data_IF_303578894756
#
_entry.id   IF_303578894756
#
_cell.length_a   1.000
_cell.length_b   1.000
_cell.length_c   1.000
_cell.angle_alpha   90.00
_cell.angle_beta   90.00
_cell.angle_gamma   90.00
#
_symmetry.space_group_name_H-M   'P 1'
#
loop_
_entity.id
_entity.type
_entity.pdbx_description
1 polymer ?
#
# COMPACT_ATOMS: atom_id res chain seq x y z
N UNK A 1 7.38 -0.48 -12.40
CA UNK A 1 7.96 0.10 -13.79
C UNK A 1 6.98 1.06 -13.89
N UNK A 2 6.72 1.93 -15.20
CA UNK A 2 5.73 3.02 -15.50
C UNK A 2 4.92 2.28 -17.10
N UNK A 3 5.02 1.25 -16.35
CA UNK A 3 3.64 0.23 -17.59
C UNK A 3 2.60 -0.30 -16.69
N UNK A 4 2.91 -1.03 -15.53
CA UNK A 4 2.21 -1.90 -14.49
C UNK A 4 1.03 -0.11 -14.13
N UNK A 5 -0.36 -1.00 -14.22
CA UNK A 5 -1.05 -0.38 -13.86
C UNK A 5 -1.97 -0.37 -12.04
N UNK A 6 -2.95 0.59 -12.06
CA UNK A 6 -3.05 0.05 -10.50
C UNK A 6 -4.30 -1.41 -10.71
N UNK A 7 -4.39 -1.51 -11.52
CA UNK A 7 -5.71 -3.22 -11.34
C UNK A 7 -4.66 -4.23 -11.42
N UNK A 8 -3.10 -4.11 -11.64
CA UNK A 8 -2.13 -5.26 -11.64
C UNK A 8 -1.82 -5.21 -10.38
N UNK A 9 -1.99 -4.56 -9.64
CA UNK A 9 -1.69 -4.20 -7.93
C UNK A 9 -2.88 -5.78 -7.18
N UNK A 10 -2.35 -6.86 -6.72
CA UNK A 10 -3.03 -7.75 -6.46
C UNK A 10 -2.90 -7.34 -4.34
N UNK A 11 -4.14 -6.82 -3.73
CA UNK A 11 -4.30 -6.34 -2.78
C UNK A 11 -4.38 -8.07 -1.82
N UNK A 12 -3.55 -7.99 -1.05
CA UNK A 12 -2.83 -9.42 0.11
C UNK A 12 -4.58 -9.35 0.77
N UNK A 13 -5.04 -10.74 0.69
CA UNK A 13 -6.28 -11.09 2.13
C UNK A 13 -5.42 -11.62 2.59
N UNK A 14 -4.96 -11.49 4.19
CA UNK A 14 -4.49 -12.34 5.19
C UNK A 14 -5.66 -12.80 6.02
N UNK A 15 -5.38 -13.69 6.72
CA UNK A 15 -5.95 -14.34 7.63
C UNK A 15 -7.26 -13.42 8.85
N UNK A 16 -8.42 -13.67 8.30
CA UNK A 16 -9.32 -13.03 9.89
C UNK A 16 -8.51 -13.27 10.92
N UNK A 17 -7.96 -14.28 11.50
CA UNK A 17 -7.26 -14.61 12.61
C UNK A 17 -6.48 -13.00 13.30
N UNK A 18 -5.66 -12.63 12.52
CA UNK A 18 -5.42 -11.24 12.76
C UNK A 18 -5.41 -10.32 13.48
N UNK A 19 -6.81 -10.22 12.91
CA UNK A 19 -8.00 -9.08 12.98
C UNK A 19 -8.91 -9.80 14.37
N UNK A 20 -9.32 -10.72 14.69
CA UNK A 20 -9.43 -11.25 15.49
C UNK A 20 -9.14 -11.81 16.94
N UNK A 21 -7.99 -11.77 16.85
CA UNK A 21 -7.12 -12.33 17.98
C UNK A 21 -5.80 -11.37 18.00
N UNK A 22 -5.38 -11.29 19.51
CA UNK A 22 -3.79 -10.51 19.34
C UNK A 22 -2.88 -11.02 20.82
N UNK A 23 -1.95 -11.60 20.56
CA UNK A 23 -0.98 -12.42 21.52
C UNK A 23 -1.76 -13.40 21.83
N UNK A 24 -2.32 -14.19 20.82
CA UNK A 24 -2.92 -16.03 20.79
C UNK A 24 -4.41 -15.48 21.59
N UNK A 25 -4.41 -14.51 22.18
CA UNK A 25 -6.61 -14.43 22.85
C UNK A 25 -7.39 -13.13 21.93
N UNK A 26 -8.33 -13.78 22.08
CA UNK A 26 -9.24 -13.37 21.25
C UNK A 26 -9.96 -12.06 21.91
N UNK A 27 -9.87 -10.84 20.84
CA UNK A 27 -10.43 -10.05 21.03
C UNK A 27 -11.90 -9.20 20.69
N UNK A 28 -12.58 -10.23 19.69
CA UNK A 28 -13.69 -9.83 19.06
C UNK A 28 -14.63 -10.59 19.97
N UNK A 29 -16.15 -10.15 19.47
CA UNK A 29 -17.46 -11.24 20.23
C UNK A 29 -17.00 -12.78 19.21
N UNK A 30 -17.35 -13.67 20.14
CA UNK A 30 -18.27 -14.80 19.54
C UNK A 30 -18.77 -14.94 18.38
N UNK A 31 -18.36 -15.50 17.74
CA UNK A 31 -19.28 -16.33 15.96
C UNK A 31 -18.71 -14.88 15.08
N UNK A 32 -18.12 -13.80 15.43
CA UNK A 32 -18.01 -13.16 14.35
C UNK A 32 -16.96 -13.37 13.23
N UNK A 33 -16.78 -12.97 12.14
CA UNK A 33 -15.78 -12.92 10.96
C UNK A 33 -15.15 -11.54 10.64
N UNK A 34 -14.01 -11.78 10.20
CA UNK A 34 -13.17 -10.75 10.17
C UNK A 34 -12.51 -10.30 8.41
N UNK A 35 -12.84 -9.12 8.10
CA UNK A 35 -12.21 -8.93 6.87
C UNK A 35 -10.91 -8.29 6.74
N UNK A 36 -9.82 -9.01 6.07
CA UNK A 36 -8.79 -7.85 6.57
C UNK A 36 -7.47 -8.09 5.18
N UNK A 37 -7.78 -7.06 4.43
CA UNK A 37 -6.87 -6.60 3.31
C UNK A 37 -5.32 -6.07 3.84
N UNK A 38 -4.32 -6.70 3.68
CA UNK A 38 -2.66 -6.41 4.16
C UNK A 38 -2.61 -4.77 2.90
N UNK A 39 -2.84 -4.55 2.58
CA UNK A 39 -2.36 -2.84 1.44
C UNK A 39 -4.25 -2.52 1.61
N UNK A 40 -3.96 -1.08 1.01
CA UNK A 40 -4.43 -0.01 0.37
C UNK A 40 -3.75 0.58 -0.81
N UNK A 41 -4.60 1.33 -2.08
CA UNK A 41 -3.93 2.24 -2.64
C UNK A 41 -4.07 3.69 -2.61
N UNK A 42 -3.08 4.76 -2.29
CA UNK A 42 -3.65 5.76 -2.15
C UNK A 42 -3.20 6.59 -3.11
N UNK A 43 -4.09 7.46 -3.86
CA UNK A 43 -4.21 7.73 -5.04
C UNK A 43 -2.98 8.98 -5.24
N UNK A 44 -2.01 9.32 -6.21
CA UNK A 44 -1.62 9.79 -6.20
C UNK A 44 -1.27 11.63 -6.06
N UNK A 45 -2.56 11.73 -6.18
CA UNK A 45 -2.62 13.48 -6.02
C UNK A 45 -2.98 13.80 -4.38
N UNK A 46 -2.62 12.92 -3.21
CA UNK A 46 -3.06 12.92 -2.15
C UNK A 46 -1.11 12.74 -1.57
N UNK A 47 -0.47 12.33 -2.33
CA UNK A 47 1.35 12.24 -2.17
C UNK A 47 1.37 13.60 -2.43
N UNK A 48 2.51 14.15 -2.08
CA UNK A 48 3.32 15.77 -2.22
C UNK A 48 4.74 14.94 -2.12
N UNK A 49 5.22 14.10 -2.23
CA UNK A 49 6.36 13.37 -2.76
C UNK A 49 6.98 12.14 -1.95
N UNK A 50 7.78 11.67 -3.10
CA UNK A 50 8.31 10.19 -3.03
C UNK A 50 9.72 10.51 -2.44
N UNK A 51 10.31 9.66 -1.09
CA UNK A 51 11.67 9.73 -1.01
C UNK A 51 11.85 8.88 -1.21
N UNK A 52 13.75 8.61 -1.95
CA UNK A 52 14.58 7.68 -2.77
C UNK A 52 15.91 7.80 -2.26
N UNK A 53 16.91 7.25 -2.64
CA UNK A 53 18.24 7.31 -2.29
C UNK A 53 18.39 8.07 -3.28
N UNK A 54 18.45 8.59 -4.81
CA UNK A 54 18.22 9.62 -5.17
C UNK A 54 17.74 11.12 -4.49
N UNK A 55 16.90 11.31 -3.72
CA UNK A 55 16.63 12.71 -3.35
C UNK A 55 15.32 12.58 -3.65
N UNK A 56 14.32 13.43 -3.13
CA UNK A 56 13.07 13.83 -3.08
C UNK A 56 12.27 13.59 -4.31
N UNK A 57 11.31 13.43 -4.68
CA UNK A 57 10.85 13.23 -6.24
C UNK A 57 9.63 14.31 -6.33
N UNK A 58 9.64 15.44 -6.08
CA UNK A 58 8.49 15.95 -5.59
C UNK A 58 7.26 15.88 -7.34
N UNK A 59 6.38 16.83 -7.15
CA UNK A 59 5.41 16.54 -8.63
C UNK A 59 6.01 17.90 -9.79
N UNK A 60 5.64 17.47 -10.65
CA UNK A 60 5.02 16.52 -11.06
C UNK A 60 5.80 15.25 -11.01
N UNK A 61 5.14 13.66 -10.35
CA UNK A 61 5.58 12.63 -9.92
C UNK A 61 6.01 11.81 -10.65
N UNK A 62 5.17 11.72 -11.90
CA UNK A 62 5.40 10.97 -13.34
C UNK A 62 7.21 11.30 -13.97
N UNK A 63 6.77 12.85 -14.39
CA UNK A 63 8.05 13.16 -15.08
C UNK A 63 9.58 13.19 -14.08
N UNK A 64 9.61 13.60 -13.66
CA UNK A 64 9.97 13.75 -12.17
C UNK A 64 10.97 12.16 -11.91
N UNK A 65 9.95 11.53 -11.60
CA UNK A 65 10.51 9.82 -11.46
C UNK A 65 11.39 9.61 -13.07
N UNK A 66 10.53 9.61 -14.31
CA UNK A 66 11.29 8.93 -15.12
C UNK A 66 12.94 9.96 -15.44
N UNK A 67 12.80 11.08 -14.82
CA UNK A 67 14.42 11.78 -15.33
C UNK A 67 15.59 10.94 -13.97
N UNK A 68 14.86 10.49 -13.30
CA UNK A 68 15.81 9.85 -12.01
C UNK A 68 15.59 8.65 -12.16
N UNK A 69 14.80 7.52 -13.32
CA UNK A 69 15.38 6.67 -13.33
C UNK A 69 16.26 6.29 -14.84
N UNK A 70 16.19 7.29 -15.14
CA UNK A 70 16.77 7.44 -17.00
C UNK A 70 18.26 7.89 -16.78
N UNK A 71 18.41 7.90 -15.00
CA UNK A 71 19.93 8.42 -14.88
C UNK A 71 20.61 7.28 -13.75
#
# INVERSE_FOLDING_TARGET
>A
DLESSINDVKIEKRSEEEVLYIFGRRIAPKNVGAIYYAFDITPPKLVDGIITEKGIIERPIEKNLRSIMNG
#
